data_IF_268198366570
#
_entry.id   IF_268198366570
#
_cell.length_a   1.000
_cell.length_b   1.000
_cell.length_c   1.000
_cell.angle_alpha   90.00
_cell.angle_beta   90.00
_cell.angle_gamma   90.00
#
_symmetry.space_group_name_H-M   'P 1'
#
loop_
_entity.id
_entity.type
_entity.pdbx_description
1 polymer ?
#
# COMPACT_ATOMS: atom_id res chain seq x y z
N UNK A 1 4.57 6.10 -7.01
CA UNK A 1 4.81 6.39 -5.94
C UNK A 1 5.02 4.95 -5.69
N UNK A 2 6.37 4.38 -4.66
CA UNK A 2 6.21 3.05 -3.41
C UNK A 2 4.75 2.35 -2.82
N UNK A 3 4.64 0.96 -3.18
CA UNK A 3 3.88 0.45 -2.59
C UNK A 3 4.16 -0.95 -2.08
N UNK A 4 3.74 -1.23 -1.02
CA UNK A 4 4.61 -2.24 -0.16
C UNK A 4 3.30 -3.53 0.58
N UNK A 5 4.18 -4.49 0.18
CA UNK A 5 3.30 -5.76 0.25
C UNK A 5 3.98 -6.69 1.41
N UNK A 6 3.31 -7.25 2.64
CA UNK A 6 3.91 -7.78 3.43
C UNK A 6 4.01 -9.53 3.29
N UNK A 7 5.81 -9.73 2.97
CA UNK A 7 6.37 -11.00 2.25
C UNK A 7 6.14 -12.10 3.56
N UNK A 8 6.41 -12.04 5.16
CA UNK A 8 6.40 -12.75 5.93
C UNK A 8 6.17 -11.98 7.31
N UNK A 9 5.74 -12.31 8.04
CA UNK A 9 4.65 -11.85 9.43
C UNK A 9 6.11 -11.39 10.84
N UNK A 10 6.43 -10.28 10.73
CA UNK A 10 7.61 -10.40 11.76
C UNK A 10 6.96 -10.28 13.08
N UNK A 11 7.80 -10.48 14.20
CA UNK A 11 7.79 -10.27 15.37
C UNK A 11 8.20 -9.07 16.15
N UNK A 12 6.79 -8.57 16.33
CA UNK A 12 7.03 -7.20 16.71
C UNK A 12 7.44 -6.53 17.96
N UNK A 13 8.17 -5.61 18.22
CA UNK A 13 8.85 -5.30 19.61
C UNK A 13 7.83 -4.22 20.17
N UNK A 14 7.81 -3.87 21.46
CA UNK A 14 6.71 -3.43 22.57
C UNK A 14 5.86 -2.32 21.33
N UNK A 15 6.92 -1.19 20.92
CA UNK A 15 6.45 0.17 20.72
C UNK A 15 5.24 -0.26 19.15
N UNK A 16 5.50 -1.66 18.75
CA UNK A 16 4.89 -2.10 17.14
C UNK A 16 3.56 -2.91 17.64
N UNK A 17 3.33 -3.05 18.74
CA UNK A 17 2.24 -4.24 19.09
C UNK A 17 0.80 -4.07 19.23
N UNK A 18 0.70 -2.33 19.09
CA UNK A 18 -0.63 -2.02 18.82
C UNK A 18 -1.36 -2.36 17.70
N UNK A 19 -2.66 -2.52 18.33
CA UNK A 19 -3.79 -3.25 16.43
C UNK A 19 -3.31 -2.26 15.90
N UNK A 20 -3.11 -1.12 15.69
CA UNK A 20 -3.08 -0.24 14.44
C UNK A 20 -1.88 -0.91 13.35
N UNK A 21 -0.90 -0.88 14.36
CA UNK A 21 0.31 -1.89 13.41
C UNK A 21 -0.24 -3.32 12.89
N UNK A 22 -0.85 -4.42 13.60
CA UNK A 22 -1.48 -5.41 13.31
C UNK A 22 -2.32 -4.99 12.20
N UNK A 23 -3.19 -4.13 11.98
CA UNK A 23 -3.86 -3.84 10.83
C UNK A 23 -3.48 -3.78 9.49
N UNK A 24 -2.17 -3.18 9.71
CA UNK A 24 -1.30 -2.62 8.64
C UNK A 24 -0.54 -3.81 8.31
N UNK A 25 -0.38 -4.95 8.92
CA UNK A 25 0.19 -5.70 8.55
C UNK A 25 -0.81 -6.94 7.85
N UNK A 26 -1.96 -6.92 8.62
CA UNK A 26 -2.90 -7.89 7.77
C UNK A 26 -3.30 -7.30 6.50
N UNK A 27 -3.40 -5.73 6.31
CA UNK A 27 -3.94 -5.23 4.96
C UNK A 27 -2.65 -5.45 4.00
N UNK A 28 -1.62 -5.00 4.36
CA UNK A 28 -0.27 -5.31 3.56
C UNK A 28 0.26 -7.03 2.94
N UNK A 29 -0.58 -7.98 3.99
CA UNK A 29 -0.44 -9.24 3.88
C UNK A 29 -1.22 -9.68 3.02
N UNK A 30 -2.23 -8.90 2.36
CA UNK A 30 -3.65 -9.22 1.06
C UNK A 30 -3.09 -8.42 0.06
N UNK A 31 -2.52 -7.07 -0.18
CA UNK A 31 -2.19 -6.45 -1.21
C UNK A 31 -1.41 -5.55 -1.10
N UNK A 32 -0.60 -4.49 -1.97
CA UNK A 32 0.35 -3.90 -1.82
C UNK A 32 -0.32 -2.53 -1.83
N UNK A 33 -0.15 -1.83 -0.98
CA UNK A 33 -0.05 -0.40 0.11
C UNK A 33 0.80 0.61 -0.02
N UNK A 34 0.39 1.74 -0.66
CA UNK A 34 1.32 2.91 -0.24
C UNK A 34 0.81 3.44 0.78
N UNK A 35 2.01 4.44 1.21
CA UNK A 35 2.12 5.32 2.81
C UNK A 35 1.06 5.83 3.03
N UNK A 36 0.49 6.57 1.71
CA UNK A 36 -1.07 7.37 2.10
C UNK A 36 -2.21 6.55 2.43
N UNK A 37 -2.42 5.07 1.55
CA UNK A 37 -3.17 4.24 1.88
C UNK A 37 -3.12 3.47 3.60
N UNK A 38 -1.78 3.23 3.74
CA UNK A 38 -1.34 3.18 4.95
C UNK A 38 -2.15 4.02 6.35
N UNK A 39 -1.81 5.11 6.54
CA UNK A 39 -1.79 6.03 6.98
C UNK A 39 -3.55 6.40 6.87
N UNK A 40 -3.93 5.92 6.18
CA UNK A 40 -5.71 6.32 5.86
C UNK A 40 -6.44 5.10 6.43
N UNK A 41 -5.84 4.12 6.67
CA UNK A 41 -6.39 2.62 6.88
C UNK A 41 -6.28 2.76 8.15
N UNK A 42 -5.47 2.82 9.25
CA UNK A 42 -4.67 2.71 10.35
C UNK A 42 -4.98 3.54 11.14
N UNK A 43 -5.51 5.46 10.85
CA UNK A 43 -5.86 6.47 11.25
C UNK A 43 -4.41 6.57 11.57
N UNK A 44 -3.37 6.49 11.69
CA UNK A 44 -1.86 7.01 12.22
C UNK A 44 -1.07 7.96 11.15
N UNK A 45 -0.56 8.97 11.77
CA UNK A 45 -0.14 10.21 10.42
C UNK A 45 1.10 9.34 9.52
N UNK A 46 1.16 10.02 8.72
CA UNK A 46 2.31 9.49 7.81
C UNK A 46 3.46 9.13 8.48
N UNK A 47 4.14 10.37 9.24
CA UNK A 47 5.46 10.10 9.44
C UNK A 47 4.98 8.51 10.64
N UNK A 48 4.67 8.27 11.22
CA UNK A 48 4.82 7.12 12.40
C UNK A 48 4.47 5.74 11.15
N UNK A 49 3.43 5.97 10.42
CA UNK A 49 3.68 4.89 9.22
C UNK A 49 4.66 4.89 8.33
N UNK A 50 5.75 5.63 8.27
CA UNK A 50 6.83 5.60 7.26
C UNK A 50 7.99 5.01 8.25
N UNK A 51 7.80 5.22 9.88
CA UNK A 51 8.58 4.95 10.56
C UNK A 51 8.76 3.27 10.64
N UNK A 52 7.35 2.69 10.55
CA UNK A 52 6.94 1.59 10.91
C UNK A 52 7.00 0.61 9.33
N UNK A 53 7.20 1.11 8.38
CA UNK A 53 7.61 0.55 7.40
C UNK A 53 9.09 0.69 6.21
N UNK A 54 9.81 1.07 7.51
CA UNK A 54 10.94 1.73 6.74
C UNK A 54 11.66 0.27 8.09
N UNK A 55 11.35 -0.01 8.88
CA UNK A 55 11.51 -0.24 10.17
C UNK A 55 11.16 -2.20 9.36
N UNK A 56 9.94 -2.89 8.94
CA UNK A 56 9.95 -3.75 8.30
C UNK A 56 10.78 -3.89 7.00
N UNK A 57 11.35 -3.16 6.09
CA UNK A 57 12.09 -3.25 4.87
C UNK A 57 13.29 -3.09 5.09
N UNK A 58 14.05 -2.85 6.55
CA UNK A 58 15.20 -2.69 6.90
C UNK A 58 15.60 -4.55 7.43
N UNK A 59 14.16 -5.25 7.72
CA UNK A 59 14.50 -6.44 8.04
C UNK A 59 13.80 -7.52 6.99
N UNK A 60 13.96 -6.98 5.46
CA UNK A 60 13.40 -7.45 4.50
C UNK A 60 11.90 -8.59 4.28
N UNK A 61 11.50 -7.65 5.40
CA UNK A 61 10.01 -8.16 5.13
C UNK A 61 8.77 -7.84 4.14
N UNK A 62 9.09 -6.77 3.37
CA UNK A 62 8.55 -6.24 2.60
C UNK A 62 8.90 -6.55 1.36
N UNK A 63 7.75 -6.93 0.35
CA UNK A 63 8.00 -6.63 -1.04
C UNK A 63 7.64 -5.45 -1.83
N UNK A 64 8.74 -4.60 -2.46
CA UNK A 64 8.28 -3.19 -2.66
C UNK A 64 8.17 -3.14 -4.34
N UNK A 65 6.78 -2.42 -5.04
CA UNK A 65 7.16 -2.02 -6.06
C UNK A 65 6.44 -0.46 -6.23
N UNK A 66 7.08 0.37 -7.62
CA UNK A 66 6.61 1.19 -7.48
C UNK A 66 5.18 1.21 -8.49
N UNK A 67 4.47 2.13 -7.89
CA UNK A 67 2.89 1.92 -8.75
C UNK A 67 3.33 2.58 -10.22
N UNK A 68 2.44 2.88 -11.13
CA UNK A 68 2.73 3.74 -12.53
C UNK A 68 2.60 4.75 -12.62
N UNK A 69 0.79 4.54 -11.82
CA UNK A 69 0.14 5.18 -11.55
C UNK A 69 0.04 6.24 -10.55
N UNK A 70 0.67 7.85 -10.25
CA UNK A 70 0.59 8.56 -9.12
C UNK A 70 -1.06 8.73 -8.93
N UNK A 71 -0.70 8.87 -7.41
CA UNK A 71 -2.25 9.22 -6.82
C UNK A 71 -3.16 10.34 -7.56
N UNK A 72 -2.29 11.70 -7.61
CA UNK A 72 -3.21 12.95 -8.44
C UNK A 72 -3.73 12.10 -9.53
N UNK A 73 -2.72 11.60 -10.83
CA UNK A 73 -3.13 10.74 -11.94
C UNK A 73 -4.60 9.74 -11.60
N UNK A 74 -4.05 9.36 -10.99
CA UNK A 74 -5.26 8.28 -10.94
C UNK A 74 -6.60 8.90 -10.76
N UNK A 75 -6.66 10.08 -9.61
CA UNK A 75 -7.73 11.04 -9.07
C UNK A 75 -8.13 11.08 -10.33
N UNK A 76 -7.51 12.09 -11.75
CA UNK A 76 -8.15 12.45 -12.42
C UNK A 76 -8.59 12.05 -13.39
N UNK A 77 -7.96 10.70 -13.23
CA UNK A 77 -8.93 9.65 -14.33
C UNK A 77 -9.68 8.78 -13.79
N UNK A 78 -10.46 9.28 -12.98
CA UNK A 78 -11.45 8.34 -12.09
C UNK A 78 -13.00 8.95 -13.15
N UNK A 79 -13.13 9.91 -13.71
CA UNK A 79 -14.11 10.18 -14.83
C UNK A 79 -14.20 9.08 -15.52
N UNK A 80 -12.79 8.70 -15.75
CA UNK A 80 -12.83 7.79 -17.18
C UNK A 80 -12.58 6.49 -17.24
N UNK A 81 -12.82 5.96 -16.03
CA UNK A 81 -12.74 4.40 -15.71
C UNK A 81 -13.59 3.98 -16.30
N UNK A 82 -14.44 4.65 -16.96
CA UNK A 82 -15.10 3.24 -17.99
C UNK A 82 -14.40 3.37 -19.19
N UNK A 83 -13.78 4.03 -19.18
CA UNK A 83 -12.91 4.18 -20.85
C UNK A 83 -11.68 3.44 -20.31
N UNK A 84 -10.98 3.47 -19.30
CA UNK A 84 -9.83 2.59 -19.35
C UNK A 84 -9.78 1.31 -18.70
N UNK A 85 -11.59 1.42 -18.20
CA UNK A 85 -11.72 -0.38 -18.36
C UNK A 85 -12.04 -1.00 -19.73
N UNK A 86 -12.64 -0.41 -20.56
CA UNK A 86 -12.74 -0.35 -22.33
C UNK A 86 -11.09 -0.45 -23.02
N UNK A 87 -10.37 0.03 -22.40
CA UNK A 87 -9.18 0.37 -22.98
C UNK A 87 -8.23 -1.33 -22.59
N UNK A 88 -8.58 -1.55 -21.31
CA UNK A 88 -8.19 -2.85 -20.95
C UNK A 88 -8.59 -4.43 -21.39
N UNK A 89 -10.02 -3.82 -21.39
CA UNK A 89 -10.71 -5.16 -22.29
C UNK A 89 -10.37 -5.33 -23.16
N UNK A 90 -10.24 -4.34 -24.20
CA UNK A 90 -9.84 -4.16 -25.86
C UNK A 90 -8.55 -4.75 -25.96
N UNK A 91 -7.73 -4.49 -24.98
CA UNK A 91 -5.92 -5.27 -24.98
C UNK A 91 -6.73 -6.76 -25.02
N UNK A 92 -7.81 -7.22 -24.41
CA UNK A 92 -8.28 -7.93 -24.11
C UNK A 92 -9.62 -8.30 -24.57
N UNK A 93 -9.94 -7.47 -24.65
CA UNK A 93 -11.23 -6.68 -24.96
C UNK A 93 -11.83 -5.93 -25.19
N UNK A 94 -11.95 -5.57 -25.51
CA UNK A 94 -12.71 -5.06 -25.84
C UNK A 94 -12.73 -4.58 -26.23
#
# INVERSE_FOLDING_TARGET
MKEYRLVAWPELSAPFRRTAYRRMLTDMSHRFMSLPQLSECSGMNRSTVREFVEMLEIRSLLAVRESAIPDSLFGSLRPLGGWLKRAMSTAHHR
#
